data_IF_258977740958
#
_entry.id   IF_258977740958
#
_cell.length_a   1.000
_cell.length_b   1.000
_cell.length_c   1.000
_cell.angle_alpha   90.00
_cell.angle_beta   90.00
_cell.angle_gamma   90.00
#
_symmetry.space_group_name_H-M   'P 1'
#
loop_
_entity.id
_entity.type
_entity.pdbx_description
1 polymer ?
#
# COMPACT_ATOMS: atom_id res chain seq x y z
N UNK A 1 1.56 8.64 -13.85
CA UNK A 1 2.54 9.77 -13.30
C UNK A 1 3.49 9.32 -13.30
N UNK A 2 4.82 10.20 -14.00
CA UNK A 2 6.21 9.73 -14.34
C UNK A 2 7.08 10.51 -12.94
N UNK A 3 8.06 9.48 -12.54
CA UNK A 3 9.29 9.71 -11.68
C UNK A 3 9.98 11.04 -12.10
N UNK A 4 9.81 11.33 -13.37
CA UNK A 4 10.62 12.49 -13.37
C UNK A 4 9.72 14.06 -13.08
N UNK A 5 8.56 13.96 -13.48
CA UNK A 5 7.36 14.59 -12.76
C UNK A 5 7.23 14.93 -11.42
N UNK A 6 7.93 14.15 -10.88
CA UNK A 6 8.11 14.43 -8.74
C UNK A 6 9.34 15.11 -8.93
N UNK A 7 10.44 15.56 -9.34
CA UNK A 7 11.68 15.99 -9.09
C UNK A 7 11.92 17.47 -8.83
N UNK A 8 10.57 18.31 -9.13
CA UNK A 8 10.28 19.47 -9.20
C UNK A 8 8.90 19.91 -8.59
N UNK A 9 8.55 19.12 -8.03
CA UNK A 9 7.56 19.40 -7.05
C UNK A 9 7.29 18.58 -5.79
N UNK A 10 6.98 19.58 -4.62
CA UNK A 10 6.71 18.63 -3.69
C UNK A 10 5.45 17.39 -3.51
N UNK A 11 5.72 16.35 -3.25
CA UNK A 11 4.87 15.51 -3.66
C UNK A 11 4.38 14.69 -2.15
N UNK A 12 3.38 14.31 -1.86
CA UNK A 12 2.52 13.89 -0.87
C UNK A 12 2.75 12.12 -1.18
N UNK A 13 3.14 10.95 -0.27
CA UNK A 13 3.38 9.66 -0.07
C UNK A 13 2.01 9.33 0.88
N UNK A 14 1.50 8.54 0.42
CA UNK A 14 0.50 7.82 1.28
C UNK A 14 1.01 6.37 1.96
N UNK A 15 1.27 6.34 3.14
CA UNK A 15 1.53 5.13 3.81
C UNK A 15 0.28 4.02 3.69
N UNK A 16 0.25 3.16 2.85
CA UNK A 16 -0.80 1.97 3.79
C UNK A 16 0.03 1.04 3.91
N UNK A 17 0.18 0.72 5.05
CA UNK A 17 0.67 -0.77 6.53
C UNK A 17 -0.75 -1.55 5.55
N UNK A 18 -0.22 -2.92 5.49
CA UNK A 18 -1.15 -4.34 5.18
C UNK A 18 -0.73 -5.28 6.06
N UNK A 19 -1.09 -4.87 7.57
CA UNK A 19 -0.23 -6.02 8.50
C UNK A 19 -1.30 -6.54 8.68
N UNK A 20 -1.00 -7.80 9.89
CA UNK A 20 -2.07 -8.90 10.03
C UNK A 20 -3.08 -8.67 10.91
N UNK A 21 -2.88 -7.70 11.65
CA UNK A 21 -3.54 -7.18 12.68
C UNK A 21 -4.63 -5.76 12.38
N UNK A 22 -4.13 -5.47 11.21
CA UNK A 22 -5.28 -4.32 10.46
C UNK A 22 -6.67 -5.10 9.63
N UNK A 23 -6.68 -6.42 9.33
CA UNK A 23 -7.20 -6.66 8.69
C UNK A 23 -7.94 -7.96 9.56
N UNK A 24 -8.09 -8.53 10.61
CA UNK A 24 -8.01 -10.22 10.85
C UNK A 24 -9.68 -11.08 10.24
N UNK A 25 -10.32 -9.95 9.81
CA UNK A 25 -11.87 -11.06 10.05
C UNK A 25 -12.39 -11.27 8.92
N UNK A 26 -11.48 -11.29 7.56
CA UNK A 26 -11.99 -11.45 6.01
C UNK A 26 -11.25 -11.70 5.37
N UNK A 27 -11.06 -13.02 4.32
CA UNK A 27 -9.85 -13.47 3.75
C UNK A 27 -9.36 -12.64 2.62
N UNK A 28 -8.55 -12.74 1.52
CA UNK A 28 -7.73 -11.68 1.13
C UNK A 28 -8.15 -10.94 0.22
N UNK A 29 -9.66 -11.20 -0.21
CA UNK A 29 -10.47 -11.03 -1.37
C UNK A 29 -10.46 -8.94 -0.40
N UNK A 30 -11.33 -9.24 1.09
CA UNK A 30 -11.68 -8.52 1.97
C UNK A 30 -10.70 -7.19 2.07
N UNK A 31 -9.38 -8.20 2.38
CA UNK A 31 -8.23 -7.35 2.84
C UNK A 31 -7.82 -6.08 1.39
N UNK A 32 -7.68 -6.89 -0.06
CA UNK A 32 -7.43 -5.99 -1.22
C UNK A 32 -8.89 -4.98 -1.14
N UNK A 33 -9.98 -4.99 -1.18
CA UNK A 33 -11.10 -4.22 -1.45
C UNK A 33 -10.58 -3.10 -0.13
N UNK A 34 -10.24 -2.90 0.85
CA UNK A 34 -9.84 -2.64 2.47
C UNK A 34 -8.55 -1.81 2.10
N UNK A 35 -7.63 -2.34 1.30
CA UNK A 35 -6.45 -1.65 0.90
C UNK A 35 -6.91 -0.16 -0.36
N UNK A 36 -7.80 -0.86 -1.32
CA UNK A 36 -8.37 0.00 -2.23
C UNK A 36 -9.00 1.14 -1.89
N UNK A 37 -9.87 1.32 -1.05
CA UNK A 37 -10.88 2.09 -0.35
C UNK A 37 -10.04 3.27 0.32
N UNK A 38 -9.06 2.48 1.11
CA UNK A 38 -7.96 3.43 1.72
C UNK A 38 -7.12 4.34 1.31
N UNK A 39 -6.35 3.64 -0.49
CA UNK A 39 -5.43 4.42 -1.56
C UNK A 39 -6.93 4.95 -1.89
N UNK A 40 -8.04 4.93 -2.25
CA UNK A 40 -8.91 6.32 -2.53
C UNK A 40 -8.92 7.45 -2.05
N UNK A 41 -8.97 7.55 -0.48
CA UNK A 41 -9.16 8.21 0.10
C UNK A 41 -7.71 9.07 0.16
N UNK A 42 -6.51 8.74 0.29
CA UNK A 42 -5.57 8.73 0.68
C UNK A 42 -4.87 9.70 -0.98
N UNK A 43 -5.03 9.25 -2.08
CA UNK A 43 -5.68 9.99 -3.50
C UNK A 43 -6.32 11.30 -3.29
N UNK A 44 -7.97 11.02 -2.32
CA UNK A 44 -8.49 12.51 -2.57
C UNK A 44 -7.87 12.97 -1.47
N UNK A 45 -7.06 12.86 -0.86
CA UNK A 45 -6.40 13.40 0.08
C UNK A 45 -5.27 14.35 -0.43
N UNK A 46 -4.80 14.15 -1.56
CA UNK A 46 -3.47 14.80 -2.35
C UNK A 46 -2.35 13.94 -2.58
N UNK A 47 -2.43 12.68 -1.81
CA UNK A 47 -1.12 11.87 -2.38
C UNK A 47 -1.14 11.70 -3.89
N UNK A 48 -0.29 11.25 -4.49
CA UNK A 48 0.16 10.78 -5.54
C UNK A 48 1.62 9.98 -5.89
N UNK A 49 1.76 9.35 -4.60
CA UNK A 49 2.92 8.17 -4.51
C UNK A 49 2.33 7.48 -3.29
N UNK A 50 1.91 6.04 -3.48
CA UNK A 50 1.61 4.83 -2.38
C UNK A 50 2.84 4.14 -1.61
N UNK A 51 2.98 4.35 -0.42
CA UNK A 51 4.05 3.55 -0.19
C UNK A 51 3.70 2.42 0.50
N UNK A 52 3.77 0.74 0.05
CA UNK A 52 2.92 -0.24 0.50
C UNK A 52 4.12 -1.07 0.92
N UNK A 53 3.03 -1.38 2.44
CA UNK A 53 4.29 -1.99 3.64
C UNK A 53 3.41 -3.01 3.88
N UNK A 54 3.70 -4.68 3.52
CA UNK A 54 3.67 -6.11 4.13
C UNK A 54 4.30 -6.20 5.38
N UNK A 55 5.10 -5.69 6.22
CA UNK A 55 5.87 -5.70 7.43
C UNK A 55 5.79 -4.49 8.34
N UNK A 56 5.20 -4.75 9.81
CA UNK A 56 5.15 -3.90 10.51
C UNK A 56 6.74 -3.54 11.26
N UNK A 57 7.30 -2.05 11.09
CA UNK A 57 8.67 -1.84 11.83
C UNK A 57 8.95 -1.00 12.95
N UNK A 58 7.63 -1.71 13.31
CA UNK A 58 7.32 -0.80 15.08
C UNK A 58 8.12 -2.36 16.00
N UNK A 59 8.26 -1.74 16.98
CA UNK A 59 8.68 -2.03 18.27
C UNK A 59 8.13 -3.04 18.70
N UNK A 60 8.83 -4.44 18.60
CA UNK A 60 7.75 -5.79 19.04
C UNK A 60 6.70 -6.40 18.09
N UNK A 61 6.93 -5.49 16.66
CA UNK A 61 6.16 -6.58 15.58
C UNK A 61 7.00 -8.29 15.90
N UNK A 62 5.98 -9.32 14.91
CA UNK A 62 6.18 -10.22 14.64
C UNK A 62 6.99 -10.09 13.53
N UNK A 63 8.44 -11.11 13.38
CA UNK A 63 8.73 -11.14 12.11
C UNK A 63 8.10 -11.83 11.32
N UNK A 64 8.12 -11.12 9.54
CA UNK A 64 7.10 -11.93 8.86
C UNK A 64 8.23 -12.45 7.98
N UNK A 65 8.05 -13.82 7.56
CA UNK A 65 9.04 -14.14 6.06
C UNK A 65 8.83 -13.36 4.78
N UNK A 66 9.79 -13.56 3.92
CA UNK A 66 9.60 -12.57 2.64
C UNK A 66 8.45 -13.62 2.04
N UNK A 67 8.38 -14.22 1.95
CA UNK A 67 7.34 -15.09 1.07
C UNK A 67 6.22 -14.77 1.89
N UNK A 68 5.87 -14.19 2.88
CA UNK A 68 4.43 -14.21 3.60
C UNK A 68 4.58 -12.46 3.23
N UNK A 69 5.59 -11.74 3.26
CA UNK A 69 5.28 -10.61 2.80
C UNK A 69 4.54 -10.18 1.33
N UNK A 70 5.65 -10.67 0.58
CA UNK A 70 5.71 -10.94 -0.79
C UNK A 70 3.68 -11.11 -0.93
N UNK A 71 3.16 -12.10 -0.28
CA UNK A 71 1.76 -13.02 -0.58
C UNK A 71 0.89 -11.79 -0.09
N UNK A 72 1.25 -10.97 0.64
CA UNK A 72 0.50 -9.78 1.48
C UNK A 72 0.23 -8.60 0.28
N UNK A 73 1.51 -7.76 -0.03
CA UNK A 73 1.97 -7.10 -0.78
C UNK A 73 1.53 -7.00 -2.23
N UNK A 74 1.62 -8.19 -2.84
CA UNK A 74 1.75 -8.21 -4.58
C UNK A 74 -0.02 -8.27 -5.22
N UNK A 75 -0.99 -8.90 -4.37
CA UNK A 75 -2.28 -8.71 -5.20
C UNK A 75 -2.80 -7.04 -4.84
N UNK A 76 -2.30 -6.46 -3.93
CA UNK A 76 -2.66 -5.58 -3.34
C UNK A 76 -2.04 -4.33 -4.29
N UNK A 77 -0.83 -4.47 -4.57
CA UNK A 77 0.25 -3.35 -5.88
C UNK A 77 -0.62 -3.74 -7.21
N UNK A 78 -1.02 -4.86 -7.56
CA UNK A 78 -1.69 -5.19 -8.76
C UNK A 78 -2.95 -4.72 -8.69
N UNK A 79 -3.88 -4.59 -7.66
CA UNK A 79 -5.35 -4.03 -8.07
C UNK A 79 -4.75 -2.53 -8.16
N UNK A 80 -3.91 -2.06 -7.37
CA UNK A 80 -3.39 -0.63 -7.09
C UNK A 80 -3.30 -0.06 -8.75
N UNK A 81 -2.45 -0.58 -9.22
CA UNK A 81 -1.73 -0.77 -10.47
C UNK A 81 -3.02 -0.85 -11.72
N UNK A 82 -3.88 -1.75 -11.89
CA UNK A 82 -5.56 -2.09 -12.19
C UNK A 82 -6.40 -0.27 -12.25
N UNK A 83 -6.17 -0.11 -11.12
CA UNK A 83 -7.45 1.00 -10.76
C UNK A 83 -7.20 2.44 -10.47
N UNK A 84 -5.67 2.42 -10.17
CA UNK A 84 -5.40 4.22 -10.04
C UNK A 84 -4.41 4.46 -11.01
N UNK A 85 -4.18 5.42 -11.57
CA UNK A 85 -2.62 5.95 -11.99
C UNK A 85 -1.76 6.91 -10.92
N UNK A 86 -1.31 6.32 -10.01
CA UNK A 86 -0.71 6.58 -9.32
C UNK A 86 1.28 6.26 -9.20
N UNK A 87 2.05 6.44 -8.72
CA UNK A 87 3.67 5.60 -8.32
C UNK A 87 2.70 5.14 -7.05
N UNK A 88 3.71 3.79 -7.14
CA UNK A 88 3.73 2.62 -6.00
C UNK A 88 5.10 2.75 -5.65
N UNK A 89 5.59 2.55 -4.42
CA UNK A 89 6.14 2.46 -3.66
C UNK A 89 6.38 1.37 -2.76
N UNK A 90 7.08 0.16 -2.74
CA UNK A 90 7.66 -0.69 -1.46
C UNK A 90 8.63 -1.09 -0.75
#
# INVERSE_FOLDING_TARGET
>A
MSIEQLANQVTIMGILNVTPDSFSDGGHYNEVESALVQVEKLLAEGATVIDVGGESTRPGATFVSEEDEIARVVPIIRAIKENYDCLVSV
#
